data_IF_241616424125
#
_entry.id   IF_241616424125
#
_cell.length_a   1.000
_cell.length_b   1.000
_cell.length_c   1.000
_cell.angle_alpha   90.00
_cell.angle_beta   90.00
_cell.angle_gamma   90.00
#
_symmetry.space_group_name_H-M   'P 1'
#
loop_
_entity.id
_entity.type
_entity.pdbx_description
1 polymer ?
#
# COMPACT_ATOMS: atom_id res chain seq x y z
N UNK A 1 9.29 0.42 6.10
CA UNK A 1 8.36 1.50 7.07
C UNK A 1 9.18 2.38 8.23
N UNK A 2 8.21 3.43 8.25
CA UNK A 2 8.46 4.07 8.96
C UNK A 2 7.30 4.61 10.47
N UNK A 3 7.63 4.46 11.80
CA UNK A 3 7.16 4.99 12.70
C UNK A 3 6.48 6.10 12.58
N UNK A 4 5.19 6.48 12.92
CA UNK A 4 4.10 7.60 13.28
C UNK A 4 4.66 8.35 13.89
N UNK A 5 4.28 10.09 13.90
CA UNK A 5 4.99 10.64 14.60
C UNK A 5 3.93 11.60 14.76
N UNK A 6 3.41 11.67 16.27
CA UNK A 6 2.37 12.73 16.70
C UNK A 6 2.64 14.18 16.98
N UNK A 7 4.16 14.52 17.39
CA UNK A 7 4.67 16.01 17.71
C UNK A 7 3.74 16.91 16.48
N UNK A 8 4.10 18.19 17.18
CA UNK A 8 4.45 19.37 15.89
C UNK A 8 4.53 19.37 14.71
N UNK A 9 5.75 18.70 14.47
CA UNK A 9 6.67 18.26 13.76
C UNK A 9 6.38 17.02 12.57
N UNK A 10 5.30 16.55 13.34
CA UNK A 10 5.47 15.03 12.61
C UNK A 10 5.23 14.58 11.23
N UNK A 11 4.89 15.34 10.74
CA UNK A 11 5.16 15.42 9.21
C UNK A 11 6.14 15.26 8.94
N UNK A 12 7.29 16.22 8.99
CA UNK A 12 9.02 16.30 8.74
C UNK A 12 9.73 15.34 9.63
N UNK A 13 9.66 14.81 10.72
CA UNK A 13 10.31 14.04 11.34
C UNK A 13 10.12 12.87 10.84
N UNK A 14 8.40 12.41 10.37
CA UNK A 14 8.40 10.79 9.91
C UNK A 14 8.84 10.86 8.12
N UNK A 15 8.70 12.01 7.62
CA UNK A 15 9.22 12.43 6.33
C UNK A 15 10.77 12.30 6.45
N UNK A 16 11.20 12.81 7.16
CA UNK A 16 13.07 12.50 7.24
C UNK A 16 13.36 11.22 7.41
N UNK A 17 12.92 10.77 8.52
CA UNK A 17 13.27 9.17 8.84
C UNK A 17 12.41 7.92 7.76
N UNK A 18 11.68 8.22 6.64
CA UNK A 18 11.78 7.41 5.56
C UNK A 18 12.61 8.10 4.35
N UNK A 19 13.24 9.33 4.25
CA UNK A 19 14.36 10.01 3.44
C UNK A 19 15.17 9.43 3.60
N UNK A 20 16.12 9.43 5.29
CA UNK A 20 17.09 8.47 5.54
C UNK A 20 17.34 7.35 5.59
N UNK A 21 16.27 6.62 5.34
CA UNK A 21 16.23 4.90 4.92
C UNK A 21 16.37 4.54 3.38
N UNK A 22 15.73 5.80 2.75
CA UNK A 22 16.07 5.55 1.19
C UNK A 22 17.41 6.02 0.96
N UNK A 23 18.01 6.87 1.76
CA UNK A 23 19.37 7.32 1.54
C UNK A 23 20.76 6.24 1.39
N UNK A 24 20.47 5.68 2.69
CA UNK A 24 21.29 5.21 2.97
C UNK A 24 21.48 3.56 1.96
N UNK A 25 19.72 3.41 1.84
CA UNK A 25 19.76 1.82 1.07
C UNK A 25 20.99 2.35 -0.35
N UNK A 26 20.63 3.52 -0.78
CA UNK A 26 21.23 4.02 -2.38
C UNK A 26 22.40 3.96 -1.73
N UNK A 27 23.20 4.84 -0.61
CA UNK A 27 24.52 4.50 0.01
C UNK A 27 25.13 3.37 -0.31
N UNK A 28 24.51 2.49 0.22
CA UNK A 28 24.97 1.11 0.35
C UNK A 28 24.60 0.22 -0.77
N UNK A 29 24.08 0.60 -1.81
CA UNK A 29 24.28 -0.03 -3.37
C UNK A 29 23.16 -1.46 -2.64
N UNK A 30 22.30 -0.88 -2.31
CA UNK A 30 20.77 -1.70 -2.04
C UNK A 30 20.23 -1.35 -3.56
N UNK A 31 19.90 -3.18 -3.65
CA UNK A 31 19.15 -3.35 -5.10
C UNK A 31 17.79 -2.92 -5.58
N UNK A 32 17.03 -3.33 -4.65
CA UNK A 32 15.98 -3.15 -4.41
C UNK A 32 15.41 -2.47 -3.04
N UNK A 33 13.94 -2.08 -2.69
CA UNK A 33 13.42 -1.26 -2.00
C UNK A 33 12.22 -1.10 -2.03
N UNK A 34 11.37 -2.55 -0.42
CA UNK A 34 10.13 -2.37 -0.56
C UNK A 34 9.54 -1.49 0.49
N UNK A 35 8.73 -0.24 0.08
CA UNK A 35 8.79 0.66 1.37
C UNK A 35 7.09 0.81 1.56
N UNK A 36 6.56 0.65 3.01
CA UNK A 36 5.68 0.75 3.25
C UNK A 36 4.97 2.34 3.32
N UNK A 37 3.62 2.66 2.44
CA UNK A 37 3.20 3.71 2.00
C UNK A 37 1.64 3.84 2.68
N UNK A 38 0.83 4.99 2.51
CA UNK A 38 -0.44 5.66 2.91
C UNK A 38 -0.38 6.41 1.55
N UNK A 39 -1.71 6.57 1.40
CA UNK A 39 -2.59 7.87 0.59
C UNK A 39 -2.60 9.27 0.62
N UNK A 40 -2.20 9.71 -0.08
CA UNK A 40 -1.74 11.28 0.17
C UNK A 40 -3.13 11.93 0.77
N UNK A 41 -3.19 11.98 1.92
CA UNK A 41 -4.97 12.55 2.49
C UNK A 41 -5.02 14.31 2.39
N UNK A 42 -4.12 14.96 2.19
CA UNK A 42 -4.44 15.96 2.14
C UNK A 42 -4.37 16.50 1.05
N UNK A 43 -3.83 15.07 0.00
CA UNK A 43 -4.20 16.15 -1.77
C UNK A 43 -5.16 15.41 -2.35
N UNK A 44 -5.61 14.08 -1.86
CA UNK A 44 -7.22 13.41 -2.51
C UNK A 44 -8.12 14.14 -1.61
N UNK A 45 -8.17 14.69 -0.50
CA UNK A 45 -9.04 15.67 -0.37
C UNK A 45 -9.39 17.20 -0.66
N UNK A 46 -8.70 17.58 -1.99
CA UNK A 46 -8.36 19.04 -1.54
C UNK A 46 -7.99 19.83 -0.85
N UNK A 47 -7.18 19.24 -0.18
CA UNK A 47 -6.60 20.41 1.34
C UNK A 47 -7.37 20.45 2.65
N UNK A 48 -8.92 20.04 2.56
CA UNK A 48 -9.44 19.75 3.44
C UNK A 48 -9.07 18.56 4.85
N UNK A 49 -8.51 18.13 4.73
CA UNK A 49 -7.51 17.13 5.79
C UNK A 49 -6.35 17.33 5.96
N UNK A 50 -5.70 18.05 6.95
CA UNK A 50 -4.13 18.76 6.90
C UNK A 50 -3.73 18.01 8.14
N UNK A 51 -4.71 17.55 8.65
CA UNK A 51 -3.90 16.62 10.17
C UNK A 51 -3.96 15.61 10.13
N UNK A 52 -3.71 14.87 9.03
CA UNK A 52 -3.46 12.85 8.91
C UNK A 52 -2.14 13.31 8.40
N UNK A 53 -1.26 13.18 8.83
CA UNK A 53 0.32 14.06 8.38
C UNK A 53 1.11 13.05 8.78
N UNK A 54 0.53 11.46 9.34
CA UNK A 54 1.31 9.97 8.77
C UNK A 54 1.23 9.31 7.42
N UNK A 55 0.43 10.04 6.96
CA UNK A 55 -0.09 9.65 5.51
C UNK A 55 0.76 10.33 4.72
N UNK A 56 0.28 11.87 5.18
CA UNK A 56 1.33 12.60 3.91
C UNK A 56 2.65 12.25 4.04
N UNK A 57 2.94 12.03 5.33
CA UNK A 57 4.41 11.94 5.33
C UNK A 57 5.18 10.32 4.71
N UNK A 58 4.00 9.67 4.61
CA UNK A 58 4.71 8.40 3.98
C UNK A 58 4.46 8.38 2.40
N UNK A 59 3.24 9.45 1.94
CA UNK A 59 3.20 9.30 0.44
C UNK A 59 4.21 10.07 -0.36
N UNK A 60 4.79 11.23 1.03
CA UNK A 60 5.72 12.34 0.54
C UNK A 60 7.25 11.27 0.43
N UNK A 61 7.14 10.34 1.51
CA UNK A 61 8.76 9.31 1.37
C UNK A 61 8.46 8.11 -0.03
N UNK A 62 7.56 8.37 -0.84
CA UNK A 62 7.18 7.35 -1.53
C UNK A 62 7.83 8.40 -3.17
N UNK A 63 6.89 9.54 -2.92
CA UNK A 63 7.30 10.11 -4.13
C UNK A 63 9.22 10.52 -4.06
N UNK A 64 9.65 10.97 -2.85
CA UNK A 64 10.93 10.79 -3.00
C UNK A 64 11.87 9.53 -3.45
N UNK A 65 11.51 8.60 -2.34
CA UNK A 65 11.84 6.68 -3.64
C UNK A 65 12.16 7.40 -4.83
N UNK A 66 10.55 7.02 -5.42
CA UNK A 66 10.49 7.34 -6.72
C UNK A 66 11.36 8.20 -8.04
N UNK A 67 11.89 9.41 -7.02
CA UNK A 67 13.15 9.60 -7.97
C UNK A 67 14.43 9.44 -7.80
N UNK A 68 14.86 8.29 -6.67
CA UNK A 68 16.21 8.06 -6.93
C UNK A 68 16.90 6.74 -7.80
N UNK A 69 17.36 6.73 -7.77
CA UNK A 69 18.06 5.50 -8.87
C UNK A 69 18.14 4.44 -8.39
N UNK A 70 17.41 3.25 -7.49
CA UNK A 70 17.33 2.42 -6.76
C UNK A 70 15.30 1.96 -7.29
N UNK A 71 16.05 0.56 -7.81
CA UNK A 71 14.38 -0.01 -8.17
C UNK A 71 13.66 -0.30 -6.47
N UNK A 72 12.31 0.43 -6.40
CA UNK A 72 11.33 0.07 -5.22
C UNK A 72 10.25 -0.35 -6.08
N UNK A 73 9.23 -0.79 -5.10
CA UNK A 73 8.32 -1.06 -5.25
C UNK A 73 6.99 -0.81 -3.63
N UNK A 74 5.78 -0.51 -3.99
CA UNK A 74 5.37 0.28 -2.38
C UNK A 74 4.06 -0.44 -1.98
N UNK A 75 3.80 -0.99 -0.74
CA UNK A 75 2.92 -1.57 0.00
C UNK A 75 2.06 -0.68 0.48
N UNK A 76 0.80 -0.69 -0.18
CA UNK A 76 -0.12 0.31 1.01
C UNK A 76 -1.34 -0.69 1.55
N UNK A 77 -0.98 -0.97 2.71
CA UNK A 77 -2.01 -1.72 3.65
C UNK A 77 -3.19 -1.18 3.77
N UNK A 78 -4.52 -1.71 4.11
CA UNK A 78 -5.72 -1.00 4.84
C UNK A 78 -5.50 -0.84 6.33
N UNK A 79 -6.39 -0.58 7.11
CA UNK A 79 -6.49 -0.56 8.32
C UNK A 79 -6.18 -2.22 9.16
N UNK A 80 -5.34 -1.96 9.98
CA UNK A 80 -4.56 -3.17 10.68
C UNK A 80 -5.95 -3.46 11.34
N UNK A 81 -6.22 -5.29 11.64
CA UNK A 81 -7.41 -5.22 11.94
C UNK A 81 -7.22 -5.87 13.61
N UNK A 82 -5.90 -5.52 13.92
CA UNK A 82 -5.47 -6.03 14.75
C UNK A 82 -5.50 -4.73 16.03
N UNK A 83 -5.80 -3.57 15.23
CA UNK A 83 -5.80 -2.44 16.12
C UNK A 83 -7.20 -2.60 16.88
N UNK A 84 -7.94 -2.96 16.14
CA UNK A 84 -9.59 -3.28 17.17
C UNK A 84 -9.17 -4.47 18.42
N UNK A 85 -8.26 -4.65 18.85
CA UNK A 85 -8.06 -5.38 19.90
C UNK A 85 -7.08 -4.85 21.37
N UNK A 86 -5.70 -3.86 19.83
CA UNK A 86 -4.64 -3.67 20.65
C UNK A 86 -5.37 -2.01 21.04
N UNK A 87 -5.52 -1.54 20.09
CA UNK A 87 -6.21 0.59 20.52
C UNK A 87 -7.60 0.25 20.96
N UNK A 88 -6.90 0.75 22.28
CA UNK A 88 -8.59 1.19 23.12
C UNK A 88 -9.44 2.37 22.28
N UNK A 89 -9.11 3.11 21.65
CA UNK A 89 -10.20 4.08 21.12
C UNK A 89 -10.50 3.51 19.64
N UNK A 90 -10.33 2.68 18.97
CA UNK A 90 -10.80 1.53 17.96
C UNK A 90 -11.13 0.24 18.25
N UNK A 91 -10.96 -0.15 19.77
CA UNK A 91 -11.70 -1.03 20.04
C UNK A 91 -13.18 -1.42 20.41
N UNK A 92 -13.59 -2.61 20.56
CA UNK A 92 -14.89 -2.82 20.61
C UNK A 92 -15.05 -2.78 22.17
N UNK A 93 -16.28 -2.13 23.00
CA UNK A 93 -16.32 -2.77 24.28
C UNK A 93 -17.73 -2.85 24.30
N UNK A 94 -17.66 -3.37 25.72
CA UNK A 94 -18.74 -3.92 26.03
C UNK A 94 -19.95 -3.54 26.94
N UNK A 95 -21.06 -3.62 26.21
CA UNK A 95 -22.13 -2.83 26.90
C UNK A 95 -22.42 -3.91 27.45
N UNK A 96 -23.56 -2.90 29.26
CA UNK A 96 -24.67 -4.46 29.61
C UNK A 96 -25.41 -5.02 29.22
N UNK A 97 -25.54 -6.54 29.17
CA UNK A 97 -26.32 -7.66 28.98
C UNK A 97 -25.57 -8.37 27.69
N UNK A 98 -24.46 -8.32 27.67
CA UNK A 98 -23.34 -8.83 26.44
C UNK A 98 -23.31 -8.35 25.43
N UNK A 99 -23.67 -7.01 24.80
CA UNK A 99 -23.78 -6.72 23.69
C UNK A 99 -22.37 -5.46 23.65
N UNK A 100 -21.82 -5.77 22.16
CA UNK A 100 -20.73 -5.13 21.77
C UNK A 100 -20.83 -3.74 21.41
N UNK A 101 -20.50 -2.47 21.55
CA UNK A 101 -20.54 -1.34 20.75
C UNK A 101 -18.83 -1.51 19.76
N UNK A 102 -19.60 -0.76 19.04
CA UNK A 102 -17.92 -0.36 18.08
C UNK A 102 -18.59 1.36 17.37
N UNK A 103 -17.97 2.10 18.15
CA UNK A 103 -18.02 3.83 17.90
C UNK A 103 -17.43 4.41 16.44
N UNK A 104 -17.83 4.81 15.40
CA UNK A 104 -16.74 5.46 14.57
C UNK A 104 -18.07 7.07 14.12
N UNK A 105 -17.03 7.49 13.17
CA UNK A 105 -17.38 9.15 12.95
C UNK A 105 -17.70 8.83 11.57
N UNK A 106 -17.89 7.56 10.58
CA UNK A 106 -17.81 7.31 9.69
C UNK A 106 -20.19 7.04 9.46
N UNK A 107 -20.48 7.10 8.10
CA UNK A 107 -21.35 6.28 7.81
C UNK A 107 -21.81 4.98 8.30
N UNK A 108 -22.75 4.68 8.64
CA UNK A 108 -22.71 2.80 8.74
C UNK A 108 -22.80 2.49 7.62
N UNK A 109 -23.09 2.82 6.21
CA UNK A 109 -22.85 2.48 4.76
C UNK A 109 -20.94 2.10 4.49
N UNK A 110 -20.06 2.98 4.64
CA UNK A 110 -18.94 3.22 4.80
C UNK A 110 -18.46 1.74 4.61
N UNK A 111 -17.79 1.71 3.65
CA UNK A 111 -16.63 0.45 3.52
C UNK A 111 -15.18 0.90 4.17
N UNK A 112 -14.68 0.02 5.01
CA UNK A 112 -13.07 0.40 5.25
C UNK A 112 -12.82 -0.96 4.77
N UNK A 113 -11.15 -0.22 4.14
CA UNK A 113 -10.04 -1.43 3.54
C UNK A 113 -9.47 -1.59 4.87
N UNK A 114 -9.98 -3.49 5.40
CA UNK A 114 -9.12 -4.30 6.48
C UNK A 114 -7.86 -5.15 6.14
N UNK A 115 -7.01 -5.18 6.63
CA UNK A 115 -5.77 -6.17 6.43
C UNK A 115 -5.79 -7.13 7.64
N UNK A 116 -5.58 -8.26 8.11
CA UNK A 116 -4.85 -9.03 9.00
C UNK A 116 -3.46 -8.62 8.74
N UNK A 117 -2.86 -7.86 9.06
CA UNK A 117 -1.71 -7.34 9.39
C UNK A 117 -0.60 -8.25 9.13
N UNK A 118 -0.70 -9.13 10.53
CA UNK A 118 0.26 -10.44 10.99
C UNK A 118 0.22 -11.20 10.39
N UNK A 119 -0.74 -11.74 9.74
CA UNK A 119 -1.13 -13.03 9.19
C UNK A 119 -0.75 -12.71 7.38
N UNK A 120 -0.92 -11.74 6.95
CA UNK A 120 -1.33 -11.50 5.35
C UNK A 120 -0.60 -10.60 4.79
N UNK A 121 0.57 -10.11 5.85
CA UNK A 121 1.21 -8.45 5.06
C UNK A 121 2.58 -9.30 4.57
N UNK A 122 3.16 -10.10 5.40
CA UNK A 122 4.15 -10.82 5.10
C UNK A 122 4.27 -11.39 3.18
N UNK A 123 2.96 -12.54 2.91
CA UNK A 123 2.89 -12.56 1.71
C UNK A 123 3.09 -12.09 0.75
N UNK A 124 2.43 -10.36 0.74
CA UNK A 124 2.00 -9.35 -0.18
C UNK A 124 3.35 -8.68 -0.37
N UNK A 125 4.41 -8.58 1.02
CA UNK A 125 5.56 -8.39 0.78
C UNK A 125 6.81 -9.16 -0.23
N UNK A 126 6.56 -10.53 0.52
CA UNK A 126 7.09 -11.55 -0.26
C UNK A 126 6.50 -11.44 -2.00
N UNK A 127 5.59 -11.26 -2.11
CA UNK A 127 5.43 -11.45 -3.57
C UNK A 127 6.01 -10.44 -4.42
N UNK A 128 6.05 -9.21 -4.12
CA UNK A 128 6.77 -8.10 -4.21
C UNK A 128 8.24 -7.93 -4.43
N UNK A 129 9.02 -8.93 -3.68
CA UNK A 129 10.45 -9.23 -3.67
C UNK A 129 10.89 -10.10 -4.90
N UNK A 130 9.57 -11.18 -5.25
CA UNK A 130 10.02 -11.68 -6.91
C UNK A 130 10.49 -10.54 -7.75
N UNK A 131 9.79 -9.68 -7.96
CA UNK A 131 9.94 -8.43 -9.12
C UNK A 131 11.69 -8.07 -8.64
N UNK A 132 12.22 -8.14 -7.74
CA UNK A 132 13.70 -8.22 -7.89
C UNK A 132 14.45 -9.18 -8.48
N UNK A 133 13.93 -10.54 -8.18
CA UNK A 133 14.76 -11.79 -8.36
C UNK A 133 14.26 -12.03 -9.70
N UNK A 134 13.00 -12.42 -10.29
CA UNK A 134 12.77 -12.41 -11.44
C UNK A 134 12.02 -11.66 -12.37
N UNK A 135 11.64 -10.79 -11.93
CA UNK A 135 11.34 -9.68 -12.85
C UNK A 135 9.62 -9.55 -12.85
N UNK A 136 9.07 -10.80 -12.61
CA UNK A 136 8.16 -11.13 -12.41
C UNK A 136 7.42 -12.03 -11.34
N UNK A 137 6.10 -12.21 -11.15
CA UNK A 137 5.83 -12.79 -9.56
C UNK A 137 5.96 -14.06 -9.62
N UNK A 138 7.09 -14.80 -10.15
CA UNK A 138 7.03 -16.27 -9.91
C UNK A 138 8.47 -16.52 -10.71
N UNK A 139 9.27 -17.37 -10.26
CA UNK A 139 10.54 -18.01 -11.10
C UNK A 139 10.34 -18.22 -12.29
N UNK A 140 8.76 -19.28 -12.84
CA UNK A 140 8.49 -19.64 -14.33
C UNK A 140 7.87 -18.66 -15.01
N UNK A 141 7.55 -17.16 -14.36
CA UNK A 141 6.53 -16.37 -15.02
C UNK A 141 6.96 -16.16 -16.61
N UNK A 142 8.36 -15.91 -16.71
CA UNK A 142 8.37 -15.21 -18.41
C UNK A 142 8.96 -16.47 -18.77
N UNK A 143 9.13 -17.95 -18.76
CA UNK A 143 8.86 -18.85 -19.57
C UNK A 143 7.55 -18.90 -19.71
N UNK A 144 6.62 -19.28 -19.05
CA UNK A 144 5.21 -19.14 -19.02
C UNK A 144 4.66 -18.43 -19.89
N UNK A 145 4.54 -17.07 -20.12
CA UNK A 145 4.80 -15.98 -20.87
C UNK A 145 4.81 -16.01 -22.27
N UNK A 146 6.04 -16.26 -22.24
CA UNK A 146 6.77 -16.51 -23.69
C UNK A 146 6.04 -17.89 -24.41
N UNK A 147 6.14 -19.10 -23.66
CA UNK A 147 4.90 -19.86 -24.34
C UNK A 147 3.66 -19.85 -24.39
N UNK A 148 2.87 -18.85 -23.65
CA UNK A 148 1.63 -18.63 -23.98
C UNK A 148 1.31 -18.01 -25.28
N UNK A 149 2.24 -16.89 -25.59
CA UNK A 149 2.31 -16.03 -26.99
C UNK A 149 2.70 -16.65 -27.43
N UNK A 150 3.42 -17.81 -27.91
CA UNK A 150 4.13 -18.95 -28.68
C UNK A 150 2.73 -19.91 -29.17
N UNK A 151 1.70 -20.63 -28.02
CA UNK A 151 0.88 -21.42 -28.19
C UNK A 151 -0.95 -21.12 -28.16
N UNK A 152 -0.56 -19.61 -28.56
CA UNK A 152 -1.90 -18.70 -28.41
C UNK A 152 -2.10 -19.12 -29.89
N UNK A 153 -3.93 -19.99 -30.46
CA UNK A 153 -4.75 -20.43 -31.00
C UNK A 153 -5.73 -19.15 -32.00
N UNK A 154 -4.93 -17.88 -31.44
CA UNK A 154 -5.71 -16.87 -31.88
C UNK A 154 -5.07 -15.86 -32.14
N UNK A 155 -5.84 -14.44 -32.37
CA UNK A 155 -5.19 -13.12 -32.24
C UNK A 155 -5.11 -12.60 -30.98
N UNK A 156 -3.93 -12.35 -30.45
CA UNK A 156 -3.75 -11.89 -29.29
C UNK A 156 -4.13 -10.34 -29.41
N UNK A 157 -5.08 -9.71 -28.25
CA UNK A 157 -5.49 -8.25 -28.35
C UNK A 157 -4.79 -7.48 -27.33
N UNK A 158 -4.43 -6.02 -27.89
CA UNK A 158 -4.36 -5.35 -26.68
C UNK A 158 -5.54 -5.21 -25.61
N UNK A 159 -4.80 -4.36 -24.82
CA UNK A 159 -6.24 -3.86 -23.08
C UNK A 159 -6.59 -2.97 -24.18
N UNK A 160 -6.72 -1.98 -24.99
CA UNK A 160 -7.31 -0.98 -25.97
C UNK A 160 -7.94 -2.05 -26.56
N UNK A 161 -7.36 -2.90 -27.17
CA UNK A 161 -8.87 -3.61 -28.50
C UNK A 161 -9.91 -4.48 -27.53
N UNK A 162 -9.24 -4.95 -26.16
CA UNK A 162 -10.05 -5.69 -25.76
C UNK A 162 -10.91 -4.55 -25.10
N UNK A 163 -10.80 -3.20 -24.34
CA UNK A 163 -11.60 -2.46 -23.75
C UNK A 163 -12.96 -2.16 -25.05
N UNK A 164 -12.34 -1.47 -26.47
CA UNK A 164 -13.22 -1.22 -27.74
C UNK A 164 -14.31 -2.72 -27.54
N UNK A 165 -13.35 -3.27 -28.00
CA UNK A 165 -14.77 -5.10 -28.15
C UNK A 165 -15.66 -4.90 -26.81
N UNK A 166 -14.70 -4.16 -25.59
CA UNK A 166 -16.05 -4.63 -24.31
C UNK A 166 -16.13 -3.47 -23.89
N UNK A 167 -17.15 -2.25 -23.88
CA UNK A 167 -16.50 -0.99 -23.04
C UNK A 167 -17.33 -1.43 -22.39
N UNK A 168 -16.19 -0.53 -21.07
CA UNK A 168 -16.72 -0.68 -19.60
C UNK A 168 -17.49 -0.03 -19.28
N UNK A 169 -18.79 -0.56 -18.59
CA UNK A 169 -20.19 0.11 -18.33
C UNK A 169 -20.15 0.12 -16.37
N UNK A 170 -19.13 1.70 -16.60
CA UNK A 170 -19.12 1.80 -15.03
C UNK A 170 -20.28 2.60 -14.62
N UNK A 171 -21.01 2.28 -13.53
CA UNK A 171 -22.17 2.79 -12.90
C UNK A 171 -22.07 3.75 -11.96
#
# INVERSE_FOLDING_TARGET
>A
MTTPSFGPDGLEGEYNSGKTIADVAVEKGVEYIIFSTLPPARKISGGKYTKVTPFDAKAKAEQYIRGLQIKSAFYSPGSFMENFQSQTFLASRQAPGGTWIITRHTSLNSQMPLVDAVGNTGRFVEALSYYEEFDYLRPDAKKLVAWAAENTRGRLSTLEGYFKAHPLKLA
#
